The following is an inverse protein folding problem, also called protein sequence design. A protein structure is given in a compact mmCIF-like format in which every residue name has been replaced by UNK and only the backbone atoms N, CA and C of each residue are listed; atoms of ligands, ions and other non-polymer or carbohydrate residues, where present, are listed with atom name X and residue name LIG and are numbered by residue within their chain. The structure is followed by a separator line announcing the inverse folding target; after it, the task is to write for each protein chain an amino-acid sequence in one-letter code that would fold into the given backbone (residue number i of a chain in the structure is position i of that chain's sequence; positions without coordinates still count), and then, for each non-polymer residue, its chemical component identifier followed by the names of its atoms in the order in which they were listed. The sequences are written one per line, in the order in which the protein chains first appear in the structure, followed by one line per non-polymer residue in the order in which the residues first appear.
data_IF_287379161272
#
_entry.id   IF_287379161272
#
_cell.length_a   1.000
_cell.length_b   1.000
_cell.length_c   1.000
_cell.angle_alpha   90.00
_cell.angle_beta   90.00
_cell.angle_gamma   90.00
#
_symmetry.space_group_name_H-M   'P 1'
#
loop_
_entity.id
_entity.type
_entity.pdbx_description
1 polymer ?
#
# COMPACT_ATOMS: atom_id res chain seq x y z
N UNK A 1 16.92 17.78 5.32
CA UNK A 1 16.15 17.31 4.35
C UNK A 1 14.98 17.79 3.59
N UNK A 2 14.93 18.09 2.58
CA UNK A 2 13.88 18.31 1.60
C UNK A 2 13.14 17.29 1.79
N UNK A 3 11.88 17.43 1.98
CA UNK A 3 10.89 16.19 2.39
C UNK A 3 9.59 16.68 1.33
N UNK A 4 9.74 15.15 0.66
CA UNK A 4 8.55 15.63 -0.84
C UNK A 4 7.13 15.95 -0.30
N UNK A 5 6.76 16.78 -1.14
CA UNK A 5 5.44 17.32 -1.06
C UNK A 5 4.32 16.51 -1.44
N UNK A 6 3.15 16.64 -1.47
CA UNK A 6 2.36 16.53 -2.21
C UNK A 6 1.93 17.01 -3.92
N UNK A 7 2.52 18.37 -3.99
CA UNK A 7 2.69 19.24 -4.69
C UNK A 7 3.61 19.13 -5.85
N UNK A 8 4.79 17.74 -5.59
CA UNK A 8 5.66 17.61 -6.31
C UNK A 8 4.89 16.32 -7.19
N UNK A 9 3.93 15.47 -6.71
CA UNK A 9 3.45 14.58 -7.52
C UNK A 9 2.59 14.78 -8.64
N UNK A 10 3.23 14.17 -10.04
CA UNK A 10 2.80 14.27 -11.49
C UNK A 10 0.74 14.23 -11.45
N UNK A 11 0.79 14.82 -11.91
CA UNK A 11 -0.72 14.95 -12.17
C UNK A 11 -1.27 14.11 -14.07
N UNK A 12 -2.21 13.51 -13.65
CA UNK A 12 -2.77 12.44 -14.50
C UNK A 12 -2.08 11.35 -15.59
N UNK A 13 -1.45 11.09 -14.35
CA UNK A 13 -0.06 10.45 -14.86
C UNK A 13 -0.67 8.45 -14.90
N UNK A 14 -0.94 8.13 -13.84
CA UNK A 14 -1.46 6.73 -13.07
C UNK A 14 -2.52 6.55 -13.76
N UNK A 15 -2.96 4.76 -13.89
CA UNK A 15 -4.09 3.95 -14.32
C UNK A 15 -3.81 3.45 -12.34
N UNK A 16 -2.81 2.97 -11.87
CA UNK A 16 -3.25 2.39 -10.50
C UNK A 16 -2.10 3.10 -9.92
N UNK A 17 -2.51 2.83 -8.46
CA UNK A 17 -1.33 3.37 -7.02
C UNK A 17 -1.15 2.35 -5.73
N UNK A 18 -0.36 1.93 -5.91
CA UNK A 18 -0.06 0.76 -4.32
C UNK A 18 0.77 1.89 -2.99
N UNK A 19 -0.04 1.88 -2.00
CA UNK A 19 -0.21 2.74 -1.25
C UNK A 19 -0.03 2.20 0.03
N UNK A 20 1.22 2.25 0.59
CA UNK A 20 1.84 1.84 2.09
C UNK A 20 1.87 3.20 2.98
N UNK A 21 0.57 3.33 3.46
CA UNK A 21 0.41 4.75 4.12
C UNK A 21 1.43 4.45 5.54
N UNK A 22 1.96 6.00 5.87
CA UNK A 22 3.00 5.61 7.12
C UNK A 22 2.30 6.26 8.58
N UNK A 23 1.33 4.94 8.75
CA UNK A 23 0.30 5.55 9.90
C UNK A 23 0.95 5.74 11.26
N UNK A 24 0.19 7.37 11.45
CA UNK A 24 0.70 7.09 13.04
C UNK A 24 -0.28 6.46 13.68
N UNK A 25 0.64 5.61 14.28
CA UNK A 25 0.20 4.43 15.65
C UNK A 25 -0.54 4.86 16.30
N UNK A 26 -0.22 6.33 17.07
CA UNK A 26 0.18 6.89 18.28
C UNK A 26 -0.45 8.36 19.39
N UNK A 27 -1.32 8.71 17.98
CA UNK A 27 -2.11 9.67 18.60
C UNK A 27 -3.39 9.66 19.79
N UNK A 28 -2.85 8.20 20.58
CA UNK A 28 -3.05 7.93 21.71
C UNK A 28 -2.22 6.72 22.30
N UNK A 29 -2.53 6.82 23.60
CA UNK A 29 -1.54 6.51 24.52
C UNK A 29 0.21 5.62 24.14
N UNK A 30 1.11 6.37 24.39
CA UNK A 30 2.16 6.01 25.74
C UNK A 30 3.24 4.75 25.10
N UNK A 31 4.80 4.85 25.13
CA UNK A 31 5.80 3.96 25.49
C UNK A 31 6.27 3.12 24.47
N UNK A 32 6.59 3.22 23.18
CA UNK A 32 7.84 2.43 22.86
C UNK A 32 8.96 3.23 22.00
N UNK A 33 9.72 3.27 22.69
CA UNK A 33 11.51 4.16 22.18
C UNK A 33 11.66 3.88 20.74
N UNK A 34 11.17 2.44 20.53
CA UNK A 34 11.52 1.66 18.72
C UNK A 34 11.34 2.25 17.45
N UNK A 35 9.93 3.30 17.75
CA UNK A 35 9.62 3.98 16.78
C UNK A 35 9.99 5.25 16.45
N UNK A 36 10.74 5.65 17.04
CA UNK A 36 11.04 7.14 16.76
C UNK A 36 12.25 7.61 15.68
N UNK A 37 11.64 6.53 14.59
CA UNK A 37 13.17 6.66 13.38
C UNK A 37 12.17 6.75 12.00
N UNK A 38 10.68 7.09 12.05
CA UNK A 38 9.63 7.05 10.73
C UNK A 38 9.07 8.53 11.23
N UNK A 39 8.95 9.37 9.93
CA UNK A 39 7.58 10.42 10.03
C UNK A 39 6.32 9.93 9.55
N UNK A 40 5.53 9.48 10.39
CA UNK A 40 4.23 9.36 10.34
C UNK A 40 3.06 10.27 9.89
N UNK A 41 1.92 9.73 9.61
CA UNK A 41 1.01 10.68 9.28
C UNK A 41 -0.34 10.13 9.16
N UNK A 42 -0.98 11.12 10.06
CA UNK A 42 -2.27 11.16 10.08
C UNK A 42 -2.93 11.01 9.13
N UNK A 43 -4.72 10.66 9.35
CA UNK A 43 -5.35 10.82 8.41
C UNK A 43 -5.90 11.90 7.78
N UNK A 44 -5.80 12.89 9.08
CA UNK A 44 -6.20 14.47 7.93
C UNK A 44 -5.16 14.89 7.36
N UNK A 45 -4.30 15.05 7.38
CA UNK A 45 -3.00 14.83 6.86
C UNK A 45 -2.54 14.19 5.40
N UNK A 46 -3.47 12.63 5.42
CA UNK A 46 -2.91 11.93 3.85
C UNK A 46 -4.17 12.61 3.16
N UNK A 47 -5.70 12.58 4.13
CA UNK A 47 -6.43 13.37 2.84
C UNK A 47 -6.44 14.47 2.09
N UNK A 48 -5.55 15.46 2.31
CA UNK A 48 -4.75 16.69 1.82
C UNK A 48 -4.25 16.33 0.66
N UNK A 49 -3.91 14.88 0.15
CA UNK A 49 -3.53 14.26 -0.85
C UNK A 49 -4.43 14.70 -1.94
N UNK A 50 -3.78 15.17 -3.23
CA UNK A 50 -4.47 15.58 -4.74
C UNK A 50 -4.80 14.29 -5.62
N UNK A 51 -5.17 13.28 -4.31
CA UNK A 51 -4.79 11.40 -4.94
C UNK A 51 -6.18 11.37 -6.07
N UNK A 52 -6.57 12.01 -6.66
CA UNK A 52 -7.99 12.19 -7.61
C UNK A 52 -7.39 12.48 -8.69
N UNK A 53 -6.38 13.22 -8.54
CA UNK A 53 -6.02 14.08 -9.52
C UNK A 53 -4.33 13.47 -10.26
N UNK A 54 -3.83 12.15 -9.48
CA UNK A 54 -2.76 11.48 -9.48
C UNK A 54 -3.13 10.50 -10.72
N UNK A 55 -4.43 10.84 -11.11
CA UNK A 55 -4.68 9.33 -12.01
C UNK A 55 -5.01 10.27 -13.64
N UNK A 56 -4.48 9.67 -14.78
CA UNK A 56 -5.02 9.80 -15.92
C UNK A 56 -6.53 9.90 -16.04
N UNK A 57 -7.35 9.04 -15.81
CA UNK A 57 -8.62 9.05 -15.66
C UNK A 57 -9.47 8.27 -14.46
N UNK A 58 -10.26 9.37 -13.56
CA UNK A 58 -10.64 9.02 -11.85
C UNK A 58 -11.34 7.98 -12.35
N UNK A 59 -12.23 7.68 -13.33
CA UNK A 59 -13.22 6.84 -13.54
C UNK A 59 -12.44 5.44 -13.70
N UNK A 60 -11.55 5.41 -14.46
CA UNK A 60 -10.48 4.42 -14.75
C UNK A 60 -9.32 3.59 -13.52
N UNK A 61 -9.53 4.68 -12.52
CA UNK A 61 -8.64 4.62 -11.42
C UNK A 61 -9.01 3.34 -10.75
N UNK A 62 -7.52 2.20 -10.45
CA UNK A 62 -7.03 1.74 -8.98
C UNK A 62 -6.74 2.16 -8.37
N UNK A 63 -6.72 2.16 -6.63
CA UNK A 63 -5.97 2.19 -5.56
C UNK A 63 -5.64 1.25 -5.12
N UNK A 64 -4.61 0.71 -4.31
CA UNK A 64 -4.72 -0.70 -3.49
C UNK A 64 -3.58 -0.24 -2.55
N UNK A 65 -4.59 -0.29 -1.04
CA UNK A 65 -3.63 0.04 0.17
C UNK A 65 -3.44 -0.95 0.83
N UNK A 66 -1.84 -1.24 1.30
CA UNK A 66 -1.65 -2.13 2.90
C UNK A 66 -2.38 -1.71 3.98
N UNK A 67 -2.44 -2.64 4.36
CA UNK A 67 -3.10 -2.50 5.32
C UNK A 67 -2.87 -4.06 6.65
N UNK A 68 -2.61 -2.94 7.55
CA UNK A 68 -2.23 -4.11 9.23
C UNK A 68 -3.78 -4.75 9.67
N UNK A 69 -3.43 -5.91 10.00
CA UNK A 69 -5.08 -6.18 10.96
C UNK A 69 -5.75 -5.18 12.06
N UNK A 70 -4.68 -4.74 13.26
CA UNK A 70 -5.00 -3.45 13.90
C UNK A 70 -5.51 -2.17 13.03
N UNK A 71 -4.74 -1.88 12.01
CA UNK A 71 -4.98 -0.05 11.49
C UNK A 71 -6.08 -0.65 10.37
N UNK A 72 -6.41 -2.05 9.46
CA UNK A 72 -7.37 -1.77 8.34
C UNK A 72 -8.36 -0.85 8.64
N UNK A 73 -9.27 -0.54 9.84
CA UNK A 73 -10.14 0.20 9.57
C UNK A 73 -9.44 2.07 9.28
N UNK A 74 -8.55 2.15 9.76
CA UNK A 74 -8.04 3.71 9.56
C UNK A 74 -7.99 3.63 8.07
N UNK A 75 -7.56 2.39 7.28
CA UNK A 75 -6.91 2.31 5.98
C UNK A 75 -8.40 2.36 5.24
N UNK A 76 -9.78 1.98 5.60
CA UNK A 76 -11.06 2.53 5.42
C UNK A 76 -11.21 3.66 5.36
N UNK A 77 -10.97 4.98 6.60
CA UNK A 77 -11.44 6.31 6.72
C UNK A 77 -10.82 6.94 6.00
N UNK A 78 -9.13 6.97 5.28
CA UNK A 78 -8.53 7.28 4.67
C UNK A 78 -8.72 6.85 3.77
N UNK A 79 -9.47 5.65 2.51
CA UNK A 79 -9.87 5.61 1.10
C UNK A 79 -11.07 6.55 1.18
N UNK A 80 -12.17 6.34 2.69
CA UNK A 80 -13.72 7.49 1.98
C UNK A 80 -12.71 8.89 1.82
N UNK A 81 -12.09 9.40 3.04
CA UNK A 81 -11.56 10.83 2.77
C UNK A 81 -11.24 11.19 1.20
N UNK A 82 -10.96 10.31 0.18
CA UNK A 82 -10.08 10.67 -0.46
C UNK A 82 -11.17 10.10 -1.48
N UNK A 83 -12.58 10.26 -1.55
CA UNK A 83 -13.91 9.95 -2.33
C UNK A 83 -13.39 8.31 -2.99
N UNK A 84 -12.49 7.36 -2.42
CA UNK A 84 -13.15 6.21 -3.11
C UNK A 84 -13.45 5.25 -2.21
N UNK A 85 -13.72 4.12 -3.01
CA UNK A 85 -15.08 2.89 -2.51
C UNK A 85 -14.33 1.86 -2.38
N UNK A 86 -14.21 1.26 -1.17
CA UNK A 86 -13.86 -0.35 -0.78
C UNK A 86 -14.44 -1.22 -1.72
N UNK A 87 -13.57 -2.24 -2.53
CA UNK A 87 -13.79 -3.09 -3.93
C UNK A 87 -13.39 -4.42 -3.27
N UNK A 88 -12.78 -4.69 -2.22
CA UNK A 88 -12.50 -6.05 -2.13
C UNK A 88 -10.84 -6.07 -1.36
N UNK A 89 -10.80 -7.28 -1.06
CA UNK A 89 -8.94 -7.85 -0.33
C UNK A 89 -8.47 -8.05 -1.97
N UNK A 90 -8.14 -8.08 -2.66
CA UNK A 90 -7.30 -8.70 -3.55
C UNK A 90 -6.22 -9.73 -3.14
N UNK A 91 -5.38 -9.10 -2.53
CA UNK A 91 -3.98 -9.85 -1.80
C UNK A 91 -4.48 -10.26 -0.35
N UNK A 92 -3.93 -11.15 0.34
CA UNK A 92 -3.87 -11.82 1.63
C UNK A 92 -2.36 -11.87 1.55
N UNK A 93 -0.98 -11.34 2.70
CA UNK A 93 0.21 -11.57 2.68
C UNK A 93 0.33 -12.51 3.95
N UNK A 94 0.24 -13.89 4.08
CA UNK A 94 0.43 -14.57 5.23
C UNK A 94 2.40 -14.68 5.41
N UNK A 95 2.93 -13.95 6.37
CA UNK A 95 4.24 -14.19 6.81
C UNK A 95 4.54 -15.87 7.43
N UNK A 96 5.56 -16.18 6.50
CA UNK A 96 6.17 -17.38 6.45
C UNK A 96 7.61 -17.35 6.97
N UNK A 97 8.08 -18.87 7.40
CA UNK A 97 9.71 -19.04 7.79
C UNK A 97 10.50 -18.37 6.64
N UNK A 98 11.80 -18.19 7.06
CA UNK A 98 12.66 -17.89 6.17
C UNK A 98 13.21 -19.04 5.02
N UNK A 99 13.48 -20.29 5.75
CA UNK A 99 13.89 -21.41 5.76
C UNK A 99 12.79 -22.27 5.58
N UNK A 100 11.58 -22.09 5.13
CA UNK A 100 10.49 -23.05 5.25
C UNK A 100 9.37 -21.85 4.70
N UNK A 101 9.34 -21.53 3.60
CA UNK A 101 8.58 -20.20 2.93
C UNK A 101 7.31 -20.41 2.80
N UNK A 102 6.95 -21.87 2.46
CA UNK A 102 5.30 -22.16 2.43
C UNK A 102 4.72 -22.25 3.93
N UNK A 103 5.68 -21.87 5.04
CA UNK A 103 5.33 -22.47 6.68
C UNK A 103 5.13 -21.41 7.10
N UNK A 104 3.56 -20.59 7.65
CA UNK A 104 3.24 -19.67 8.27
C UNK A 104 3.95 -19.36 9.39
N UNK A 105 4.38 -18.75 9.70
CA UNK A 105 4.87 -18.05 10.63
C UNK A 105 4.17 -18.22 12.30
N UNK A 106 4.54 -18.83 13.64
CA UNK A 106 3.83 -18.75 14.72
C UNK A 106 4.17 -17.37 15.07
N UNK A 107 3.34 -16.94 16.34
CA UNK A 107 2.87 -15.88 16.96
C UNK A 107 4.55 -14.61 17.46
N UNK A 108 4.92 -13.93 16.90
CA UNK A 108 6.23 -12.93 16.99
C UNK A 108 5.69 -11.67 17.50
N UNK A 109 6.58 -11.21 18.15
CA UNK A 109 6.35 -9.29 18.68
C UNK A 109 5.77 -9.51 19.89
N UNK A 110 5.29 -8.05 20.32
CA UNK A 110 4.48 -7.75 21.37
C UNK A 110 3.14 -8.69 21.70
N UNK A 111 2.80 -8.52 23.01
CA UNK A 111 1.60 -8.96 23.18
C UNK A 111 -0.27 -8.97 22.96
N UNK A 112 -0.71 -9.46 22.06
CA UNK A 112 -1.54 -8.98 21.35
C UNK A 112 -3.05 -8.81 22.15
N UNK A 113 -3.95 -8.15 21.83
CA UNK A 113 -5.45 -7.65 22.85
C UNK A 113 -6.16 -9.01 22.38
N UNK A 114 -6.29 -9.91 20.83
CA UNK A 114 -6.19 -11.22 20.73
C UNK A 114 -5.80 -12.18 20.48
N UNK A 115 -5.27 -12.07 18.69
CA UNK A 115 -4.53 -13.20 18.42
C UNK A 115 -2.66 -12.04 17.70
N UNK A 116 -1.69 -12.89 17.30
CA UNK A 116 -0.75 -11.91 16.91
C UNK A 116 -1.07 -12.12 15.28
N UNK A 117 -1.26 -10.92 14.74
CA UNK A 117 -1.44 -10.96 12.97
C UNK A 117 -0.48 -11.28 12.02
N UNK A 118 -0.57 -12.31 11.72
CA UNK A 118 0.68 -12.93 10.99
C UNK A 118 0.28 -12.82 9.55
N UNK A 119 -0.64 -11.65 9.40
CA UNK A 119 -0.86 -11.55 8.29
C UNK A 119 -1.20 -9.76 7.58
N UNK A 120 -0.85 -9.23 6.97
CA UNK A 120 -0.84 -8.21 6.05
C UNK A 120 -1.91 -8.28 4.87
N UNK A 121 -2.51 -7.05 4.30
CA UNK A 121 -3.91 -6.98 3.45
C UNK A 121 -3.78 -5.71 2.33
N UNK A 122 -3.78 -6.55 1.27
CA UNK A 122 -3.87 -5.11 0.61
C UNK A 122 -5.51 -5.19 -0.44
N UNK A 123 -5.93 -4.11 0.05
CA UNK A 123 -7.02 -3.66 -0.08
C UNK A 123 -7.56 -2.71 -1.61
N UNK A 124 -8.45 -2.89 -2.11
CA UNK A 124 -8.24 -2.35 -3.23
C UNK A 124 -10.11 -1.36 -2.90
N UNK A 125 -9.72 -0.46 -3.91
CA UNK A 125 -10.33 0.77 -4.05
C UNK A 125 -10.82 1.14 -5.61
N UNK A 126 -11.41 1.94 -5.66
CA UNK A 126 -11.70 2.79 -6.82
C UNK A 126 -13.15 3.73 -7.27
N UNK A 127 -12.77 4.85 -7.70
CA UNK A 127 -14.18 6.25 -7.39
C UNK A 127 -15.57 5.17 -8.31
N UNK A 128 -15.19 4.50 -8.82
CA UNK A 128 -16.63 4.10 -9.33
C UNK A 128 -17.15 2.64 -8.33
N UNK A 129 -18.45 2.71 -8.32
CA UNK A 129 -19.36 1.88 -7.37
C UNK A 129 -19.45 0.24 -7.80
N UNK A 130 -19.47 0.24 -9.28
CA UNK A 130 -19.51 -1.05 -9.60
C UNK A 130 -19.14 -1.12 -11.05
N UNK A 131 -19.11 -2.79 -11.09
CA UNK A 131 -18.10 -2.46 -12.37
C UNK A 131 -16.63 -2.92 -12.55
N UNK A 132 -15.89 -3.37 -13.41
CA UNK A 132 -14.42 -3.28 -13.61
C UNK A 132 -13.64 -1.73 -14.17
N UNK A 133 -12.76 -1.23 -13.22
CA UNK A 133 -12.00 0.21 -13.28
C UNK A 133 -11.58 -0.12 -14.61
N UNK A 134 -10.51 -1.31 -14.68
CA UNK A 134 -9.90 -1.48 -15.50
C UNK A 134 -9.97 -2.69 -16.08
N UNK A 135 -9.39 -3.20 -17.77
CA UNK A 135 -9.63 -4.18 -18.14
C UNK A 135 -8.49 -5.38 -17.16
N UNK A 136 -9.14 -6.29 -17.21
CA UNK A 136 -7.98 -7.63 -16.05
C UNK A 136 -7.47 -8.71 -17.14
N UNK A 137 -5.79 -8.97 -17.10
CA UNK A 137 -5.59 -9.74 -18.10
C UNK A 137 -5.28 -11.31 -17.65
N UNK A 138 -5.28 -11.18 -15.91
CA UNK A 138 -5.00 -12.33 -15.18
C UNK A 138 -5.80 -12.07 -14.42
N UNK A 139 -7.23 -12.73 -14.00
CA UNK A 139 -8.05 -12.93 -12.88
C UNK A 139 -7.94 -14.09 -12.43
N UNK A 140 -7.44 -15.05 -12.80
CA UNK A 140 -7.18 -16.29 -12.15
C UNK A 140 -5.65 -16.31 -11.16
N UNK A 141 -5.80 -15.52 -9.98
CA UNK A 141 -4.79 -15.04 -9.06
C UNK A 141 -4.71 -15.76 -8.47
N UNK A 142 -4.08 -16.71 -7.23
CA UNK A 142 -4.50 -16.92 -6.14
C UNK A 142 -4.09 -15.53 -4.89
N UNK A 143 -5.13 -15.12 -3.83
CA UNK A 143 -5.46 -14.05 -3.14
C UNK A 143 -4.64 -14.44 -2.04
N UNK A 144 -3.68 -15.42 -1.60
CA UNK A 144 -2.86 -16.05 -0.65
C UNK A 144 -1.24 -15.49 -1.53
N UNK A 145 -0.63 -14.75 -0.48
CA UNK A 145 0.95 -14.46 -0.78
C UNK A 145 1.51 -15.45 0.44
N UNK A 146 2.52 -16.30 0.27
CA UNK A 146 3.15 -17.01 1.34
C UNK A 146 4.51 -16.14 1.10
N UNK A 147 5.32 -15.18 1.91
CA UNK A 147 6.63 -14.76 1.81
C UNK A 147 6.96 -14.63 3.47
N UNK A 148 8.65 -14.87 3.46
CA UNK A 148 9.27 -14.41 4.73
C UNK A 148 8.90 -12.81 4.80
N UNK A 149 9.56 -12.63 5.90
CA UNK A 149 9.41 -11.35 6.45
C UNK A 149 10.56 -10.34 6.07
N UNK A 150 10.51 -9.31 5.32
CA UNK A 150 11.93 -8.77 4.64
C UNK A 150 12.63 -7.93 6.02
N UNK A 151 13.51 -6.85 5.82
CA UNK A 151 13.91 -6.11 6.42
C UNK A 151 12.78 -4.82 6.71
N UNK A 152 13.18 -3.78 8.38
CA UNK A 152 12.32 -3.06 8.19
C UNK A 152 11.07 -2.52 7.35
N UNK A 153 10.30 -3.87 7.96
CA UNK A 153 8.79 -4.04 7.38
C UNK A 153 8.55 -3.71 5.84
N UNK A 154 9.51 -4.07 5.27
CA UNK A 154 9.57 -4.70 3.58
C UNK A 154 8.58 -5.27 2.99
N UNK A 155 7.42 -5.08 2.08
CA UNK A 155 6.36 -5.89 1.56
C UNK A 155 7.20 -6.48 0.55
N UNK A 156 6.52 -7.86 0.78
CA UNK A 156 7.37 -8.79 -1.10
C UNK A 156 7.25 -8.30 -1.84
N UNK A 157 7.94 -8.61 -2.71
CA UNK A 157 8.02 -8.11 -3.63
C UNK A 157 7.11 -8.73 -4.83
N UNK A 158 6.74 -9.90 -4.58
CA UNK A 158 5.82 -10.48 -5.17
C UNK A 158 4.40 -9.94 -5.76
N UNK A 159 3.70 -9.34 -4.29
CA UNK A 159 2.80 -7.83 -4.67
C UNK A 159 2.69 -7.43 -6.14
N UNK A 160 4.02 -6.91 -6.35
CA UNK A 160 3.98 -5.82 -7.54
C UNK A 160 3.94 -7.02 -8.29
N UNK A 161 4.82 -8.10 -8.67
CA UNK A 161 3.56 -8.54 -10.01
C UNK A 161 3.22 -9.00 -10.17
N UNK A 162 2.16 -9.72 -9.31
CA UNK A 162 0.76 -9.75 -9.17
C UNK A 162 -0.29 -9.01 -9.81
N UNK A 163 -0.01 -7.91 -9.49
CA UNK A 163 -0.30 -6.37 -9.64
C UNK A 163 -0.40 -6.21 -10.91
N UNK A 164 0.82 -6.37 -11.12
CA UNK A 164 1.10 -5.97 -12.93
C UNK A 164 0.56 -7.18 -13.77
N UNK A 165 0.73 -7.88 -13.25
CA UNK A 165 -0.06 -9.48 -13.92
C UNK A 165 -1.73 -8.97 -14.10
N UNK A 166 -2.25 -8.37 -13.31
CA UNK A 166 -3.51 -8.26 -13.28
C UNK A 166 -3.88 -6.94 -14.52
N UNK A 167 -3.18 -6.00 -14.42
CA UNK A 167 -3.06 -4.41 -15.68
C UNK A 167 -2.25 -4.92 -16.59
N UNK A 168 -1.22 -5.21 -16.72
CA UNK A 168 -0.35 -4.81 -17.45
C UNK A 168 0.95 -4.88 -16.97
N UNK A 169 2.69 -4.95 -17.36
CA UNK A 169 3.65 -4.07 -17.25
C UNK A 169 3.92 -3.01 -17.60
N UNK A 170 3.43 -2.58 -18.58
CA UNK A 170 2.82 -1.13 -19.31
C UNK A 170 2.27 -0.20 -18.56
N UNK A 171 1.07 -0.83 -18.13
CA UNK A 171 0.08 0.29 -17.31
C UNK A 171 0.89 1.40 -16.25
N UNK A 172 0.68 2.63 -16.23
CA UNK A 172 1.20 3.45 -15.45
C UNK A 172 0.63 3.40 -14.33
N UNK A 173 1.60 3.24 -12.96
CA UNK A 173 1.67 3.22 -11.93
C UNK A 173 2.67 3.76 -10.69
N UNK A 174 1.92 4.21 -9.51
CA UNK A 174 2.90 4.58 -8.97
C UNK A 174 2.47 3.79 -7.52
N UNK A 175 3.80 3.80 -7.06
CA UNK A 175 4.61 3.18 -5.84
C UNK A 175 4.31 4.24 -4.32
N UNK A 176 3.55 4.35 -3.66
CA UNK A 176 3.59 5.42 -2.73
C UNK A 176 3.35 5.21 -1.72
N UNK A 177 4.40 6.00 -0.77
CA UNK A 177 5.26 5.81 0.38
C UNK A 177 6.31 4.81 0.44
N UNK A 178 6.79 4.99 -0.55
CA UNK A 178 7.81 3.70 -0.86
C UNK A 178 9.14 4.00 -0.35
N UNK A 179 9.98 3.10 0.44
CA UNK A 179 11.54 3.13 0.80
C UNK A 179 12.41 2.55 -0.21
N UNK A 180 11.94 2.15 -1.34
CA UNK A 180 12.59 1.72 -2.66
C UNK A 180 12.15 1.91 -4.11
N UNK A 181 13.04 2.29 -4.89
CA UNK A 181 12.48 2.50 -6.27
C UNK A 181 12.57 0.99 -6.71
N UNK A 182 11.88 0.87 -7.66
CA UNK A 182 10.98 -0.41 -8.76
C UNK A 182 11.35 -0.29 -9.85
N UNK A 183 11.97 -0.87 -10.59
CA UNK A 183 12.15 -0.69 -12.38
C UNK A 183 10.69 -0.90 -12.77
N UNK A 184 10.32 0.16 -13.65
CA UNK A 184 8.98 0.01 -14.44
C UNK A 184 7.81 0.61 -13.37
N UNK A 185 8.33 1.45 -11.89
CA UNK A 185 7.32 1.80 -11.14
C UNK A 185 7.56 3.13 -10.76
N UNK A 186 7.02 4.32 -10.74
CA UNK A 186 7.14 5.68 -10.23
C UNK A 186 7.28 5.21 -8.43
N UNK A 187 8.26 5.56 -7.93
CA UNK A 187 8.42 5.60 -6.71
C UNK A 187 8.05 6.83 -5.94
N UNK A 188 7.05 7.31 -4.92
CA UNK A 188 7.26 8.72 -3.95
C UNK A 188 7.11 8.35 -2.69
N UNK A 189 8.09 8.82 -1.92
CA UNK A 189 8.20 8.53 -0.48
C UNK A 189 9.28 9.32 -0.08
N UNK A 190 9.87 9.76 1.15
CA UNK A 190 10.81 10.48 1.84
C UNK A 190 12.18 9.88 1.88
N UNK A 191 12.03 8.22 1.11
CA UNK A 191 13.19 7.72 1.45
C UNK A 191 13.76 7.19 0.05
N UNK A 192 13.19 8.16 -1.34
CA UNK A 192 13.34 7.76 -2.39
C UNK A 192 13.54 8.76 -3.58
N UNK A 193 14.73 9.10 -3.94
CA UNK A 193 15.33 9.72 -4.65
C UNK A 193 14.37 10.12 -6.31
N UNK A 194 13.83 9.35 -6.88
CA UNK A 194 12.85 8.68 -7.76
C UNK A 194 11.79 9.30 -8.83
N UNK A 195 11.43 10.72 -8.69
CA UNK A 195 10.59 10.82 -9.20
C UNK A 195 11.25 11.42 -10.41
N UNK A 196 10.85 10.97 -11.89
CA UNK A 196 11.25 11.20 -13.13
C UNK A 196 11.42 12.46 -13.01
N UNK A 197 12.45 13.44 -13.18
CA UNK A 197 12.78 14.60 -13.19
C UNK A 197 11.98 15.38 -14.92
N UNK A 198 11.20 15.98 -14.93
CA UNK A 198 10.01 16.65 -15.69
C UNK A 198 11.43 16.95 -16.85
#
# INVERSE_FOLDING_TARGET
MNYKTFEDLPRGKYDFILVDFPWDYYASTHTNQVLNHYDTMTIEEGSRMPFRELFRDAKSAVAFFWATAPLMHLCFKLGESLDLQYRGTPYVWVKTKRDAPNTPIGATGVRPTFVKPICEFVLAFTYRKKGRPLPILQENQSQLILAPRGEHSEKPSLIYTKIEDLFGRHTPRLDMFSRTSREGWDSFGNEVDTLPRK
#
